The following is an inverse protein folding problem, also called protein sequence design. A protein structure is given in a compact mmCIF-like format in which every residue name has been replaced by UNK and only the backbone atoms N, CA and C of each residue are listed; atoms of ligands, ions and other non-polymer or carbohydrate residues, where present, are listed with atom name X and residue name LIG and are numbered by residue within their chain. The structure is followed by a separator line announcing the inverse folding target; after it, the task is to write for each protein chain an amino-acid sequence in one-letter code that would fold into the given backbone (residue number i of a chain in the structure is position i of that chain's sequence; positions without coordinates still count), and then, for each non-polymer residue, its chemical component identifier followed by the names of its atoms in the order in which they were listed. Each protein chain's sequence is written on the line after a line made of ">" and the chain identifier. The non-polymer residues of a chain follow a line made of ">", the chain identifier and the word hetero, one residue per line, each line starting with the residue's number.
data_IF_492378511310
#
_entry.id   IF_492378511310
#
_cell.length_a   1.000
_cell.length_b   1.000
_cell.length_c   1.000
_cell.angle_alpha   90.00
_cell.angle_beta   90.00
_cell.angle_gamma   90.00
#
_symmetry.space_group_name_H-M   'P 1'
#
loop_
_entity.id
_entity.type
_entity.pdbx_description
1 polymer ?
#
# COMPACT_ATOMS: atom_id res chain seq x y z
N UNK A 1 -15.81 9.39 -31.04
CA UNK A 1 -15.63 10.06 -29.86
C UNK A 1 -15.64 11.32 -30.25
N UNK A 2 -16.21 12.41 -29.90
CA UNK A 2 -16.06 13.58 -30.17
C UNK A 2 -15.14 14.14 -29.18
N UNK A 3 -14.11 15.07 -29.90
CA UNK A 3 -12.66 15.50 -29.63
C UNK A 3 -13.08 16.24 -28.36
N UNK A 4 -13.62 16.89 -28.06
CA UNK A 4 -14.56 17.57 -26.34
C UNK A 4 -14.58 16.84 -25.48
N UNK A 5 -14.73 15.41 -25.57
CA UNK A 5 -15.06 14.47 -24.55
C UNK A 5 -13.69 13.98 -24.14
N UNK A 6 -12.74 13.24 -24.93
CA UNK A 6 -11.63 13.06 -24.39
C UNK A 6 -10.58 14.40 -23.95
N UNK A 7 -11.25 15.39 -24.45
CA UNK A 7 -10.30 16.72 -23.55
C UNK A 7 -10.45 16.87 -22.25
N UNK A 8 -11.47 16.46 -21.64
CA UNK A 8 -13.18 16.15 -20.67
C UNK A 8 -12.12 15.30 -19.49
N UNK A 9 -11.95 13.83 -20.27
CA UNK A 9 -11.23 13.10 -19.30
C UNK A 9 -10.07 12.91 -18.96
N UNK A 10 -9.00 13.46 -20.26
CA UNK A 10 -7.72 13.49 -19.93
C UNK A 10 -7.76 15.01 -18.81
N UNK A 11 -8.40 15.81 -18.99
CA UNK A 11 -8.39 16.93 -18.08
C UNK A 11 -8.83 16.22 -16.21
N UNK A 12 -9.41 15.34 -16.35
CA UNK A 12 -10.30 15.07 -14.99
C UNK A 12 -8.74 14.12 -14.70
N UNK A 13 -8.03 13.04 -15.35
CA UNK A 13 -7.53 12.60 -15.05
C UNK A 13 -5.45 12.98 -14.62
N UNK A 14 -5.21 14.39 -15.50
CA UNK A 14 -4.57 14.97 -14.92
C UNK A 14 -4.51 16.11 -13.48
N UNK A 15 -6.17 16.10 -13.58
CA UNK A 15 -6.32 16.89 -11.86
C UNK A 15 -6.27 15.74 -10.49
N UNK A 16 -6.49 14.75 -10.95
CA UNK A 16 -6.13 13.85 -10.42
C UNK A 16 -5.00 13.00 -9.77
N UNK A 17 -4.27 13.31 -10.91
CA UNK A 17 -2.77 12.93 -10.51
C UNK A 17 -2.01 14.14 -10.06
N UNK A 18 -2.23 15.17 -10.13
CA UNK A 18 -2.04 16.42 -9.39
C UNK A 18 -2.07 16.21 -8.38
N UNK A 19 -3.34 16.54 -7.49
CA UNK A 19 -4.34 16.43 -6.53
C UNK A 19 -3.49 15.07 -5.65
N UNK A 20 -3.02 13.88 -6.03
CA UNK A 20 -2.53 12.44 -5.48
C UNK A 20 -1.24 12.67 -4.32
N UNK A 21 -0.77 14.24 -4.89
CA UNK A 21 0.37 14.37 -3.69
C UNK A 21 -0.12 14.89 -2.52
N UNK A 22 -0.65 15.52 -3.05
CA UNK A 22 -1.68 16.84 -1.14
C UNK A 22 -2.01 15.76 -0.65
N UNK A 23 -2.74 14.64 -0.87
CA UNK A 23 -3.46 14.05 -0.16
C UNK A 23 -2.39 13.21 1.17
N UNK A 24 -1.52 12.52 0.10
CA UNK A 24 -0.37 11.84 0.64
C UNK A 24 0.58 12.67 1.94
N UNK A 25 0.76 13.82 1.43
CA UNK A 25 1.59 14.87 2.81
C UNK A 25 0.82 15.08 3.57
N UNK A 26 -0.73 15.42 3.49
CA UNK A 26 -1.77 15.75 4.43
C UNK A 26 -1.83 14.57 5.86
N UNK A 27 -2.09 13.38 5.10
CA UNK A 27 -2.14 12.28 5.96
C UNK A 27 -1.29 11.25 6.62
N UNK A 28 0.14 11.63 6.79
CA UNK A 28 0.86 11.20 7.31
C UNK A 28 1.64 9.42 7.27
N UNK A 29 0.78 9.33 5.86
CA UNK A 29 0.44 8.18 5.71
C UNK A 29 2.17 7.13 5.40
N UNK A 30 3.06 7.79 4.62
CA UNK A 30 4.04 7.72 5.04
C UNK A 30 5.28 8.12 6.13
N UNK A 31 5.63 7.29 6.56
CA UNK A 31 6.19 7.75 8.08
C UNK A 31 7.74 8.59 7.30
N UNK A 32 8.12 9.49 7.32
CA UNK A 32 9.27 10.32 7.11
C UNK A 32 10.01 10.31 6.74
N UNK A 33 11.19 8.77 7.69
CA UNK A 33 11.89 8.34 7.66
C UNK A 33 11.52 6.72 7.92
N UNK A 34 11.84 5.83 6.89
CA UNK A 34 11.49 4.61 6.84
C UNK A 34 12.54 3.62 8.00
N UNK A 35 13.82 4.40 8.39
CA UNK A 35 14.76 4.00 9.44
C UNK A 35 14.54 4.80 10.45
N UNK A 36 14.72 4.62 12.07
CA UNK A 36 13.79 5.33 12.93
C UNK A 36 15.61 5.99 12.91
N UNK A 37 15.46 7.25 14.19
CA UNK A 37 16.48 7.50 14.13
C UNK A 37 17.18 6.86 15.31
N UNK A 38 16.50 5.98 16.08
CA UNK A 38 17.16 5.16 16.98
C UNK A 38 18.22 4.03 16.02
N UNK A 39 18.48 3.70 14.84
CA UNK A 39 18.89 3.30 14.31
C UNK A 39 19.95 3.72 13.33
N UNK A 40 20.34 5.48 13.84
CA UNK A 40 20.86 6.36 13.43
C UNK A 40 22.65 6.01 13.79
N UNK A 41 22.40 5.37 15.18
CA UNK A 41 23.81 5.88 15.64
C UNK A 41 24.92 4.87 15.79
N UNK A 42 26.11 5.27 16.32
CA UNK A 42 27.42 4.26 16.32
C UNK A 42 26.64 3.16 17.32
N UNK A 43 26.05 1.83 17.05
CA UNK A 43 25.42 0.90 18.06
C UNK A 43 24.32 -0.15 16.69
N UNK A 44 23.94 0.90 15.85
CA UNK A 44 22.93 -0.26 15.31
C UNK A 44 21.84 -0.35 15.59
N UNK A 45 20.62 -0.85 14.78
CA UNK A 45 19.31 -0.83 15.95
C UNK A 45 19.63 -2.21 16.70
N UNK A 46 19.64 -1.40 17.97
CA UNK A 46 20.02 -2.43 19.12
C UNK A 46 19.26 -3.54 19.58
N UNK A 47 17.82 -3.60 19.09
CA UNK A 47 16.39 -4.14 19.84
C UNK A 47 16.11 -4.69 18.06
N UNK A 48 15.69 -5.83 18.18
CA UNK A 48 14.76 -7.17 17.02
C UNK A 48 13.48 -6.08 16.84
N UNK A 49 13.15 -5.21 17.89
CA UNK A 49 11.55 -4.16 17.74
C UNK A 49 12.02 -2.91 16.68
N UNK A 50 13.41 -2.56 16.68
CA UNK A 50 13.62 -1.77 15.64
C UNK A 50 13.49 -2.32 14.52
N UNK A 51 13.91 -3.45 13.96
CA UNK A 51 13.71 -3.80 12.98
C UNK A 51 12.36 -4.04 12.53
N UNK A 52 11.58 -4.40 13.38
CA UNK A 52 10.40 -4.46 13.02
C UNK A 52 9.42 -3.00 13.01
N UNK A 53 9.61 -2.13 13.12
CA UNK A 53 9.49 -0.53 13.27
C UNK A 53 9.74 -0.44 11.92
N UNK A 54 11.17 -0.70 11.16
CA UNK A 54 11.57 -0.55 9.87
C UNK A 54 10.69 -1.39 9.08
N UNK A 55 10.19 -2.23 9.18
CA UNK A 55 9.64 -3.63 7.94
C UNK A 55 8.06 -3.07 8.23
N UNK A 56 7.35 -2.61 9.32
CA UNK A 56 5.94 -1.68 9.27
C UNK A 56 6.55 -0.71 8.13
N UNK A 57 7.43 0.22 8.35
CA UNK A 57 7.61 1.19 7.60
C UNK A 57 7.71 1.16 5.94
N UNK A 58 8.45 -0.09 5.92
CA UNK A 58 8.55 -0.46 4.32
C UNK A 58 7.01 -1.09 3.62
N UNK A 59 6.50 -1.86 4.36
CA UNK A 59 5.31 -2.25 4.37
C UNK A 59 3.84 -1.55 3.97
N UNK A 60 4.38 -0.40 4.72
CA UNK A 60 3.33 0.82 4.46
C UNK A 60 3.61 1.51 3.22
N UNK A 61 4.80 2.07 3.04
CA UNK A 61 5.25 2.17 1.94
C UNK A 61 4.81 1.56 0.63
N UNK A 62 5.09 0.25 0.74
CA UNK A 62 4.94 -1.02 -0.75
C UNK A 62 3.62 -0.78 -0.90
N UNK A 63 2.44 -1.30 0.09
CA UNK A 63 1.44 -0.79 -0.03
C UNK A 63 0.77 0.37 -0.84
N UNK A 64 1.33 1.58 -0.52
CA UNK A 64 0.66 2.84 -0.54
C UNK A 64 1.10 2.60 -2.03
N UNK A 65 2.72 2.41 -2.21
CA UNK A 65 2.92 2.55 -3.84
C UNK A 65 1.98 1.67 -4.74
N UNK A 66 2.00 0.42 -4.15
CA UNK A 66 0.97 -0.52 -4.65
C UNK A 66 -0.55 0.24 -5.35
N UNK A 67 -1.06 0.61 -4.28
CA UNK A 67 -2.24 1.06 -4.63
C UNK A 67 -2.66 2.02 -5.65
N UNK A 68 -1.11 2.69 -5.29
CA UNK A 68 -1.48 4.16 -5.72
C UNK A 68 -0.86 3.78 -8.09
N UNK A 69 -0.70 2.43 -7.82
CA UNK A 69 -0.19 1.91 -8.91
C UNK A 69 -1.67 1.38 -9.48
N UNK A 70 -2.00 0.81 -8.73
CA UNK A 70 -3.31 -0.21 -8.77
C UNK A 70 -4.25 0.23 -9.61
N UNK A 71 -4.67 1.50 -8.85
CA UNK A 71 -5.87 2.91 -8.66
C UNK A 71 -5.27 3.60 -10.63
N UNK A 72 -4.20 3.46 -10.94
CA UNK A 72 -3.77 4.45 -12.77
C UNK A 72 -4.25 2.88 -13.31
N UNK A 73 -3.67 2.17 -12.94
CA UNK A 73 -3.86 0.36 -14.19
C UNK A 73 -5.53 0.54 -14.14
N UNK A 74 -6.46 0.57 -13.11
CA UNK A 74 -7.77 0.41 -13.44
C UNK A 74 -8.43 1.81 -14.40
N UNK A 75 -8.31 2.66 -13.95
CA UNK A 75 -8.55 3.64 -14.52
C UNK A 75 -7.89 3.57 -16.14
N UNK A 76 -7.01 3.15 -16.41
CA UNK A 76 -6.85 2.46 -17.55
C UNK A 76 -7.30 1.72 -18.35
N UNK A 77 -7.90 0.82 -17.90
CA UNK A 77 -8.68 -0.56 -18.00
C UNK A 77 -10.29 -0.01 -18.14
N UNK A 78 -10.96 0.92 -17.38
CA UNK A 78 -11.64 1.54 -17.40
C UNK A 78 -12.07 2.48 -19.05
N UNK A 79 -10.37 2.92 -19.12
CA UNK A 79 -11.08 3.85 -20.70
C UNK A 79 -11.00 3.13 -21.81
N UNK A 80 -10.04 1.51 -21.89
CA UNK A 80 -10.05 1.48 -22.94
C UNK A 80 -11.41 0.02 -22.70
N UNK A 81 -12.01 0.18 -21.89
CA UNK A 81 -13.14 -0.73 -21.68
C UNK A 81 -14.48 0.53 -22.65
N UNK A 82 -14.36 1.72 -22.44
CA UNK A 82 -15.56 2.37 -22.73
C UNK A 82 -15.61 3.18 -23.73
N UNK A 83 -14.19 2.84 -24.53
CA UNK A 83 -13.43 3.70 -25.67
C UNK A 83 -14.00 2.24 -26.79
N UNK A 84 -13.68 0.86 -26.54
CA UNK A 84 -13.73 -0.52 -27.41
C UNK A 84 -14.99 -0.57 -27.71
N UNK A 85 -16.24 -0.17 -26.78
CA UNK A 85 -17.70 0.26 -26.99
C UNK A 85 -18.58 -1.08 -28.36
N UNK A 86 -17.67 -0.91 -29.38
CA UNK A 86 -18.23 -1.45 -30.80
C UNK A 86 -17.35 -2.89 -31.35
N UNK A 87 -16.12 -3.37 -30.19
CA UNK A 87 -15.71 -4.08 -31.06
C UNK A 87 -15.08 -5.54 -29.37
N UNK A 88 -15.66 -6.11 -29.73
CA UNK A 88 -15.59 -7.40 -28.86
C UNK A 88 -14.79 -7.80 -28.66
N UNK A 89 -13.42 -7.70 -28.88
CA UNK A 89 -11.93 -7.55 -29.06
C UNK A 89 -11.41 -7.06 -27.94
N UNK A 90 -11.76 -5.68 -28.36
CA UNK A 90 -11.00 -4.61 -26.85
C UNK A 90 -11.79 -4.81 -25.99
N UNK A 91 -13.53 -5.15 -25.73
CA UNK A 91 -13.76 -5.41 -24.38
C UNK A 91 -13.20 -6.44 -23.58
N UNK A 92 -12.96 -8.23 -24.32
CA UNK A 92 -12.55 -8.63 -24.13
C UNK A 92 -11.00 -8.70 -23.46
N UNK A 93 -10.29 -7.66 -24.06
CA UNK A 93 -9.05 -7.04 -23.52
C UNK A 93 -8.98 -6.12 -22.27
N UNK A 94 -10.13 -5.45 -22.71
CA UNK A 94 -10.28 -4.51 -21.48
C UNK A 94 -10.69 -5.80 -19.94
N UNK A 95 -11.68 -6.42 -19.91
CA UNK A 95 -12.01 -7.50 -19.24
C UNK A 95 -9.93 -8.04 -18.54
N UNK A 96 -9.90 -8.59 -19.42
CA UNK A 96 -8.54 -9.25 -18.97
C UNK A 96 -7.56 -8.34 -18.11
N UNK A 97 -7.04 -7.28 -18.33
CA UNK A 97 -6.41 -5.96 -17.35
C UNK A 97 -7.24 -6.19 -16.49
N UNK A 98 -8.32 -5.62 -16.36
CA UNK A 98 -9.33 -5.37 -15.23
C UNK A 98 -9.26 -6.64 -14.08
N UNK A 99 -8.89 -7.91 -14.49
CA UNK A 99 -9.33 -9.14 -13.71
C UNK A 99 -7.77 -8.88 -13.67
N UNK A 100 -6.35 -8.80 -13.67
CA UNK A 100 -5.30 -8.64 -13.49
C UNK A 100 -4.91 -7.97 -12.48
N UNK A 101 -5.42 -7.04 -12.38
CA UNK A 101 -5.20 -5.57 -11.77
C UNK A 101 -5.92 -5.90 -10.26
N UNK A 102 -7.21 -6.56 -10.34
CA UNK A 102 -7.67 -7.17 -9.30
C UNK A 102 -7.19 -7.92 -8.08
N UNK A 103 -6.52 -9.07 -8.77
CA UNK A 103 -5.94 -10.16 -8.92
C UNK A 103 -4.36 -9.67 -7.93
N UNK A 104 -3.71 -8.46 -8.87
CA UNK A 104 -2.52 -7.83 -8.22
C UNK A 104 -2.91 -7.64 -6.40
N UNK A 105 -3.99 -6.77 -6.80
CA UNK A 105 -4.48 -5.91 -5.55
C UNK A 105 -4.82 -7.07 -4.18
N UNK A 106 -5.49 -7.98 -4.67
CA UNK A 106 -5.38 -9.28 -3.76
C UNK A 106 -4.52 -9.89 -3.37
N UNK A 107 -3.24 -10.12 -4.17
CA UNK A 107 -2.33 -10.80 -3.25
C UNK A 107 -1.71 -10.09 -2.70
N UNK A 108 -1.73 -8.34 -2.97
CA UNK A 108 -1.05 -7.80 -1.41
C UNK A 108 -1.10 -7.97 -0.64
N UNK A 109 -2.82 -7.50 -0.57
CA UNK A 109 -3.29 -7.61 0.72
C UNK A 109 -3.61 -8.81 1.44
N UNK A 110 -3.28 -10.03 0.82
CA UNK A 110 -3.22 -11.17 1.42
C UNK A 110 -1.74 -11.35 2.18
N UNK A 111 -0.82 -11.13 1.27
CA UNK A 111 0.25 -10.91 1.56
C UNK A 111 1.01 -10.14 3.09
N UNK A 112 -0.27 -8.71 2.87
CA UNK A 112 0.05 -7.89 4.29
C UNK A 112 -0.88 -8.91 5.28
N UNK A 113 -1.91 -9.53 5.39
CA UNK A 113 -2.57 -10.53 6.18
C UNK A 113 -1.84 -11.62 6.81
N UNK A 114 -0.82 -12.27 5.88
CA UNK A 114 -0.26 -13.23 6.45
C UNK A 114 0.38 -12.74 7.28
N UNK A 115 1.59 -11.98 6.40
CA UNK A 115 2.56 -11.61 7.58
C UNK A 115 2.25 -11.15 9.19
N UNK A 116 1.02 -10.25 8.86
CA UNK A 116 0.86 -9.89 10.23
C UNK A 116 -0.30 -11.23 11.00
N UNK A 117 -0.80 -12.15 10.56
CA UNK A 117 -0.98 -13.48 11.19
C UNK A 117 -0.24 -14.30 11.76
N UNK A 118 0.76 -14.48 11.01
CA UNK A 118 2.15 -15.24 11.14
C UNK A 118 2.77 -14.52 12.56
N UNK A 119 2.72 -13.20 12.50
CA UNK A 119 3.63 -12.75 13.91
C UNK A 119 2.40 -12.51 14.86
N UNK A 120 0.74 -12.38 14.71
CA UNK A 120 -0.21 -13.07 15.70
C UNK A 120 0.13 -14.29 16.60
N UNK A 121 0.23 -15.04 15.57
CA UNK A 121 0.12 -16.32 16.06
C UNK A 121 1.32 -17.21 17.33
N UNK A 122 2.47 -16.62 16.66
CA UNK A 122 3.88 -16.67 16.70
C UNK A 122 3.90 -16.22 18.55
N UNK A 123 3.14 -14.97 18.76
CA UNK A 123 3.35 -14.41 20.23
C UNK A 123 2.23 -13.99 20.71
N UNK A 124 0.86 -15.00 20.19
CA UNK A 124 -0.31 -15.61 20.85
C UNK A 124 -0.61 -14.06 21.27
N UNK A 125 -0.67 -12.34 20.40
CA UNK A 125 -1.23 -11.30 21.34
C UNK A 125 -2.84 -11.17 20.35
N UNK A 126 -3.72 -11.11 21.29
CA UNK A 126 -5.60 -10.49 20.50
C UNK A 126 -5.49 -9.94 19.92
N UNK A 127 -4.35 -8.68 19.89
CA UNK A 127 -4.66 -7.46 19.91
C UNK A 127 -4.55 -7.39 18.04
N UNK A 128 -5.55 -6.35 17.48
CA UNK A 128 -5.61 -5.99 15.89
C UNK A 128 -4.83 -4.91 15.80
N UNK A 129 -3.78 -4.86 15.06
CA UNK A 129 -3.20 -3.60 15.28
C UNK A 129 -1.93 -4.18 14.34
N UNK A 130 -0.97 -3.22 13.99
CA UNK A 130 0.57 -3.22 13.04
C UNK A 130 1.22 -4.55 13.95
N UNK A 131 2.22 -5.13 13.55
CA UNK A 131 3.03 -6.50 14.27
C UNK A 131 4.12 -5.64 15.28
N UNK A 132 4.67 -4.22 14.93
CA UNK A 132 5.25 -3.88 15.22
C UNK A 132 5.37 -2.94 16.70
N UNK A 133 3.94 -2.91 17.06
CA UNK A 133 3.56 -2.50 18.55
C UNK A 133 3.47 -3.53 19.43
N UNK A 134 3.81 -4.87 19.17
CA UNK A 134 4.07 -6.23 19.77
C UNK A 134 5.45 -6.17 20.64
N UNK A 135 5.78 -6.23 19.69
CA UNK A 135 7.34 -5.90 19.80
C UNK A 135 7.46 -4.74 21.09
N UNK A 136 7.26 -3.83 21.22
CA UNK A 136 6.81 -2.87 22.52
C UNK A 136 5.98 -3.46 23.81
N UNK A 137 5.43 -3.66 22.89
CA UNK A 137 4.43 -4.67 24.60
C UNK A 137 5.06 -6.07 25.04
N UNK A 138 5.98 -6.92 24.36
CA UNK A 138 6.99 -7.58 24.92
C UNK A 138 8.24 -7.12 25.63
N UNK A 139 8.64 -6.35 25.16
CA UNK A 139 9.81 -5.44 25.97
C UNK A 139 9.12 -4.69 27.27
N UNK A 140 8.27 -4.14 27.01
CA UNK A 140 7.12 -3.24 28.74
C UNK A 140 7.18 -4.81 29.59
N UNK A 141 6.57 -5.76 29.16
CA UNK A 141 6.62 -7.14 30.18
C UNK A 141 7.91 -7.40 30.72
N UNK A 142 8.67 -7.65 29.82
CA UNK A 142 10.40 -7.64 30.38
C UNK A 142 10.99 -6.73 31.42
N UNK A 143 10.83 -5.66 30.88
CA UNK A 143 11.23 -4.29 31.70
C UNK A 143 10.78 -4.30 33.02
N UNK A 144 9.40 -4.85 32.87
CA UNK A 144 8.38 -4.74 34.35
C UNK A 144 9.02 -5.65 35.51
N UNK A 145 9.83 -7.00 34.78
CA UNK A 145 10.50 -8.16 35.76
C UNK A 145 11.62 -8.15 36.01
N UNK A 146 12.09 -6.99 35.74
CA UNK A 146 13.44 -6.38 35.86
C UNK A 146 13.56 -5.01 37.01
#
# INVERSE_FOLDING_TARGET
>A
MTRRQMTKLVVVFLIVFIISPAVVLAANVLPGQIVPESCNGIGGCQSLCDIAVVAQNVLNTAIYVAVFLSAILFAWAGFLYLTNVGNSGGISKAKEVFFNVAIGLVIILAGWLVVDTLMRTLVGSSTLGPWNKICLLFLQHVSAFV
#
